data_IF_951527377843
#
_entry.id   IF_951527377843
#
_cell.length_a   1.000
_cell.length_b   1.000
_cell.length_c   1.000
_cell.angle_alpha   90.00
_cell.angle_beta   90.00
_cell.angle_gamma   90.00
#
_symmetry.space_group_name_H-M   'P 1'
#
loop_
_entity.id
_entity.type
_entity.pdbx_description
1 polymer ?
#
# COMPACT_ATOMS: atom_id res chain seq x y z
N UNK A 1 -45.29 6.38 11.98
CA UNK A 1 -45.83 7.60 11.89
C UNK A 1 -44.79 8.15 12.92
N UNK A 2 -43.90 9.25 12.42
CA UNK A 2 -42.96 9.96 13.29
C UNK A 2 -43.46 11.15 14.25
N UNK A 3 -43.13 10.78 15.43
CA UNK A 3 -44.00 11.63 16.61
C UNK A 3 -42.92 12.77 16.95
N UNK A 4 -42.56 13.54 16.64
CA UNK A 4 -41.55 15.01 16.99
C UNK A 4 -41.45 15.08 17.92
N UNK A 5 -40.75 14.72 19.34
CA UNK A 5 -40.60 15.57 20.61
C UNK A 5 -40.59 16.59 20.95
N UNK A 6 -41.41 17.41 21.67
CA UNK A 6 -41.71 18.72 22.08
C UNK A 6 -40.07 19.50 22.43
N UNK A 7 -40.04 20.60 21.48
CA UNK A 7 -38.69 20.97 21.98
C UNK A 7 -38.24 21.69 22.99
N UNK A 8 -37.46 21.00 24.11
CA UNK A 8 -36.89 21.24 25.52
C UNK A 8 -35.76 22.48 24.72
N UNK A 9 -35.68 23.26 25.75
CA UNK A 9 -35.31 24.55 26.53
C UNK A 9 -33.69 23.60 27.04
N UNK A 10 -32.95 23.38 26.61
CA UNK A 10 -31.08 22.69 27.05
C UNK A 10 -30.61 24.12 26.65
N UNK A 11 -29.70 24.25 28.12
CA UNK A 11 -28.71 25.03 28.02
C UNK A 11 -27.31 24.68 27.67
N UNK A 12 -26.99 25.03 26.87
CA UNK A 12 -25.64 24.68 26.39
C UNK A 12 -24.28 25.45 26.71
N UNK A 13 -24.81 26.43 27.64
CA UNK A 13 -24.26 27.09 28.63
C UNK A 13 -22.69 26.38 28.84
N UNK A 14 -21.51 26.28 29.05
CA UNK A 14 -20.56 25.94 29.54
C UNK A 14 -20.16 26.19 31.00
N UNK A 15 -20.28 25.47 32.38
CA UNK A 15 -20.09 25.58 33.61
C UNK A 15 -18.86 26.68 33.43
N UNK A 16 -18.82 27.50 34.51
CA UNK A 16 -17.62 29.03 34.61
C UNK A 16 -16.52 27.79 35.33
N UNK A 17 -16.56 27.24 35.63
CA UNK A 17 -15.21 25.95 36.42
C UNK A 17 -14.53 25.43 35.12
N UNK A 18 -15.23 25.01 33.91
CA UNK A 18 -14.48 24.60 32.53
C UNK A 18 -14.11 25.36 31.72
N UNK A 19 -14.42 26.88 32.23
CA UNK A 19 -14.04 27.86 31.31
C UNK A 19 -12.30 28.30 32.00
N UNK A 20 -12.02 27.98 33.09
CA UNK A 20 -11.01 28.65 33.70
C UNK A 20 -9.46 27.54 33.37
N UNK A 21 -10.15 25.89 32.80
CA UNK A 21 -9.49 25.02 32.92
C UNK A 21 -9.36 25.31 30.80
N UNK A 22 -9.71 25.86 30.37
CA UNK A 22 -9.64 26.05 28.82
C UNK A 22 -8.85 26.62 28.17
N UNK A 23 -7.79 25.62 27.42
CA UNK A 23 -6.10 25.87 27.03
C UNK A 23 -6.28 25.90 25.84
N UNK A 24 -5.87 26.77 25.23
CA UNK A 24 -5.22 27.03 23.60
C UNK A 24 -5.09 25.56 23.46
N UNK A 25 -5.80 25.22 22.62
CA UNK A 25 -5.06 23.01 21.96
C UNK A 25 -3.59 23.50 20.97
N UNK A 26 -2.87 22.47 21.21
CA UNK A 26 -1.54 22.25 20.44
C UNK A 26 -1.83 22.75 18.99
N UNK A 27 -0.87 23.66 18.44
CA UNK A 27 -0.85 23.76 17.26
C UNK A 27 -0.70 22.16 16.55
N UNK A 28 -1.69 21.72 15.38
CA UNK A 28 -0.94 20.63 14.85
C UNK A 28 0.24 20.59 14.01
N UNK A 29 0.75 19.40 14.78
CA UNK A 29 1.94 19.09 14.26
C UNK A 29 1.89 19.17 12.78
N UNK A 30 3.05 19.51 11.84
CA UNK A 30 3.00 19.57 10.68
C UNK A 30 3.12 18.52 10.40
N UNK A 31 2.03 18.03 8.93
CA UNK A 31 1.80 16.68 8.40
C UNK A 31 2.70 15.92 7.71
N UNK A 32 3.67 15.22 8.28
CA UNK A 32 4.88 14.71 7.82
C UNK A 32 3.80 13.51 6.64
N UNK A 33 4.72 13.48 5.52
CA UNK A 33 3.66 12.66 4.46
C UNK A 33 4.11 11.10 4.95
N UNK A 34 3.08 10.56 5.16
CA UNK A 34 2.64 8.85 5.03
C UNK A 34 3.82 8.77 4.50
N UNK A 35 3.49 8.14 3.25
CA UNK A 35 4.44 8.19 2.46
C UNK A 35 5.96 8.22 1.99
N UNK A 36 6.79 7.15 2.20
CA UNK A 36 8.20 7.80 1.07
C UNK A 36 7.80 8.70 -0.07
N UNK A 37 8.89 9.75 -0.58
CA UNK A 37 8.70 9.76 -2.21
C UNK A 37 8.74 8.82 -2.75
N UNK A 38 8.23 8.13 -3.67
CA UNK A 38 7.98 7.22 -4.78
C UNK A 38 8.96 7.34 -5.76
N UNK A 39 9.28 8.64 -5.82
CA UNK A 39 10.47 9.17 -7.43
C UNK A 39 11.24 9.83 -6.64
N UNK A 40 12.20 9.13 -5.64
CA UNK A 40 13.48 10.07 -5.71
C UNK A 40 14.65 9.83 -6.60
N UNK A 41 15.21 10.98 -7.14
CA UNK A 41 16.60 10.87 -7.71
C UNK A 41 17.75 9.85 -7.28
N UNK A 42 17.86 8.50 -8.21
CA UNK A 42 18.27 7.48 -7.94
C UNK A 42 19.28 8.29 -7.94
N UNK A 43 20.67 7.24 -6.95
CA UNK A 43 22.22 7.87 -6.49
C UNK A 43 22.64 7.75 -7.94
N UNK A 44 23.27 8.72 -8.29
CA UNK A 44 24.21 9.05 -9.22
C UNK A 44 25.59 8.12 -9.35
N UNK A 45 25.37 7.10 -9.06
CA UNK A 45 26.34 6.05 -8.61
C UNK A 45 25.85 5.02 -9.31
N UNK A 46 26.51 4.42 -10.45
CA UNK A 46 25.98 3.06 -10.77
C UNK A 46 25.91 2.29 -9.67
N UNK A 47 24.73 1.93 -9.99
CA UNK A 47 24.49 -0.10 -8.90
C UNK A 47 25.51 -0.79 -9.72
N UNK A 48 26.22 -1.69 -8.94
CA UNK A 48 27.14 -2.49 -8.71
C UNK A 48 26.65 -3.82 -9.67
N UNK A 49 25.75 -3.66 -10.07
CA UNK A 49 24.86 -4.88 -10.55
C UNK A 49 23.89 -4.14 -11.52
N UNK A 50 23.94 -4.53 -12.84
CA UNK A 50 22.19 -4.93 -13.73
C UNK A 50 21.08 -5.81 -12.89
N UNK A 51 20.09 -5.59 -12.85
CA UNK A 51 19.05 -5.88 -12.64
C UNK A 51 18.21 -5.95 -14.00
N UNK A 52 18.16 -7.46 -14.19
CA UNK A 52 17.18 -8.10 -15.26
C UNK A 52 15.94 -8.33 -14.84
N UNK A 53 14.48 -8.50 -16.02
CA UNK A 53 13.85 -10.13 -15.18
C UNK A 53 12.91 -10.48 -16.17
N UNK A 54 12.20 -11.58 -15.55
CA UNK A 54 11.00 -11.58 -16.95
C UNK A 54 10.03 -13.02 -16.02
N UNK A 55 8.90 -12.69 -16.48
CA UNK A 55 7.43 -13.10 -15.66
C UNK A 55 7.26 -14.42 -15.86
N UNK A 56 7.43 -15.39 -14.85
CA UNK A 56 7.16 -17.07 -15.16
C UNK A 56 5.29 -17.29 -15.22
N UNK A 57 5.10 -17.64 -16.43
CA UNK A 57 3.43 -18.16 -16.33
C UNK A 57 3.01 -18.85 -16.51
N UNK A 58 2.30 -20.00 -15.67
CA UNK A 58 2.05 -21.56 -16.23
C UNK A 58 1.17 -21.65 -17.35
N UNK A 59 1.48 -21.40 -18.20
CA UNK A 59 0.91 -21.23 -19.72
C UNK A 59 0.37 -23.04 -19.88
N UNK A 60 -0.69 -23.29 -19.59
CA UNK A 60 -0.75 -25.24 -19.72
C UNK A 60 -0.99 -25.27 -20.97
N UNK A 61 -0.11 -25.62 -21.93
CA UNK A 61 0.36 -26.29 -22.86
C UNK A 61 -0.49 -27.58 -23.28
N UNK A 62 -1.73 -27.24 -24.20
CA UNK A 62 -2.44 -29.03 -24.12
C UNK A 62 -1.88 -29.39 -25.55
N UNK A 63 -1.83 -30.93 -25.67
CA UNK A 63 -1.48 -31.63 -26.85
C UNK A 63 -2.40 -31.62 -28.04
N UNK A 64 -2.45 -31.56 -28.78
CA UNK A 64 -3.50 -31.84 -29.92
C UNK A 64 -4.52 -33.25 -29.73
N UNK A 65 -4.43 -33.90 -28.51
CA UNK A 65 -5.92 -34.44 -28.10
C UNK A 65 -6.36 -33.81 -27.08
N UNK A 66 -5.66 -32.65 -26.52
CA UNK A 66 -6.13 -32.28 -25.38
C UNK A 66 -5.87 -32.20 -24.26
N UNK A 67 -5.18 -33.03 -23.86
CA UNK A 67 -3.86 -33.48 -22.58
C UNK A 67 -3.19 -32.63 -22.42
N UNK A 68 -2.81 -32.27 -21.23
CA UNK A 68 -2.18 -31.25 -20.27
C UNK A 68 -0.61 -31.56 -21.03
N UNK A 69 0.28 -31.05 -21.55
CA UNK A 69 1.44 -31.40 -21.39
C UNK A 69 2.44 -31.01 -19.88
N UNK A 70 2.03 -32.15 -19.00
CA UNK A 70 3.35 -32.23 -18.23
C UNK A 70 4.79 -31.38 -18.29
N UNK A 71 5.16 -30.84 -18.48
CA UNK A 71 6.67 -30.62 -18.24
C UNK A 71 7.30 -30.57 -17.68
N UNK A 72 8.46 -31.48 -17.04
CA UNK A 72 9.32 -31.65 -15.62
C UNK A 72 10.14 -30.39 -15.57
N UNK A 73 9.83 -29.33 -16.16
CA UNK A 73 10.78 -28.46 -15.68
C UNK A 73 9.82 -27.83 -14.22
N UNK A 74 11.20 -27.27 -13.13
CA UNK A 74 10.52 -26.78 -11.84
C UNK A 74 9.77 -25.64 -11.97
N UNK A 75 9.94 -24.24 -13.19
CA UNK A 75 9.80 -23.43 -13.36
C UNK A 75 8.03 -23.29 -14.05
N UNK A 76 7.48 -24.34 -14.41
CA UNK A 76 6.59 -24.56 -15.24
C UNK A 76 5.28 -25.07 -13.75
N UNK A 77 5.57 -25.28 -12.79
CA UNK A 77 4.79 -25.26 -11.64
C UNK A 77 4.66 -24.37 -10.65
N UNK A 78 5.27 -22.94 -11.34
CA UNK A 78 5.49 -22.41 -10.22
C UNK A 78 4.78 -20.55 -11.20
N UNK A 79 4.19 -20.04 -10.65
CA UNK A 79 3.42 -18.61 -10.96
C UNK A 79 4.31 -17.51 -10.54
N UNK A 80 5.29 -17.06 -11.17
CA UNK A 80 6.20 -15.88 -10.75
C UNK A 80 7.27 -14.82 -11.67
N UNK A 81 7.72 -14.61 -10.61
CA UNK A 81 8.86 -13.80 -11.03
C UNK A 81 10.32 -13.93 -11.25
N UNK A 82 11.10 -13.97 -12.16
CA UNK A 82 12.42 -14.36 -12.20
C UNK A 82 13.33 -12.85 -12.42
N UNK A 83 13.96 -12.64 -11.09
CA UNK A 83 15.24 -11.57 -10.74
C UNK A 83 16.46 -12.43 -11.64
N UNK A 84 17.02 -11.47 -12.63
CA UNK A 84 18.69 -11.74 -12.79
C UNK A 84 19.76 -10.66 -12.31
N UNK A 85 20.61 -10.84 -11.61
CA UNK A 85 21.74 -10.31 -11.44
C UNK A 85 22.98 -9.87 -12.22
N UNK A 86 23.69 -9.23 -12.60
CA UNK A 86 24.76 -9.25 -13.58
C UNK A 86 25.84 -8.05 -12.87
N UNK A 87 26.39 -8.47 -11.99
CA UNK A 87 27.38 -7.85 -11.58
C UNK A 87 28.81 -7.57 -12.79
N UNK A 88 28.99 -6.03 -12.16
CA UNK A 88 30.11 -5.20 -13.00
C UNK A 88 31.20 -5.13 -12.13
N UNK A 89 31.83 -6.10 -12.65
CA UNK A 89 33.25 -5.70 -11.57
C UNK A 89 33.99 -4.34 -12.64
#
# INVERSE_FOLDING_TARGET
MEQKLPPIKLDLSLPRELVEDLHHGEPLLEDKPLLPPLFVEKEAKPAPFQLSGKLITNEHERDKSGEKLERDNYFDKVDGAQLNFEFRN
#
